data_IF_744291760463
#
_entry.id   IF_744291760463
#
_cell.length_a   1.000
_cell.length_b   1.000
_cell.length_c   1.000
_cell.angle_alpha   90.00
_cell.angle_beta   90.00
_cell.angle_gamma   90.00
#
_symmetry.space_group_name_H-M   'P 1'
#
loop_
_entity.id
_entity.type
_entity.pdbx_description
1 polymer ?
#
# COMPACT_ATOMS: atom_id res chain seq x y z
N UNK A 1 1.56 16.97 -18.93
CA UNK A 1 1.77 17.61 -20.63
C UNK A 1 2.37 18.56 -20.51
N UNK A 2 3.51 18.68 -21.66
CA UNK A 2 3.78 19.80 -21.84
C UNK A 2 3.99 20.71 -23.13
N UNK A 3 3.41 22.09 -23.17
CA UNK A 3 2.19 22.89 -23.83
C UNK A 3 2.69 23.67 -24.32
N UNK A 4 3.51 24.13 -25.58
CA UNK A 4 4.20 25.55 -26.23
C UNK A 4 3.11 26.41 -26.12
N UNK A 5 3.42 27.73 -25.61
CA UNK A 5 2.40 28.79 -25.14
C UNK A 5 3.08 30.41 -25.26
N UNK A 6 2.62 31.42 -25.69
CA UNK A 6 3.28 32.32 -26.03
C UNK A 6 4.20 33.09 -24.49
N UNK A 7 5.18 33.38 -24.45
CA UNK A 7 5.69 34.44 -23.35
C UNK A 7 5.11 35.09 -22.49
N UNK A 8 4.50 34.72 -21.35
CA UNK A 8 4.05 35.72 -21.05
C UNK A 8 2.58 35.20 -20.49
N UNK A 9 1.63 34.16 -20.98
CA UNK A 9 0.31 33.58 -21.29
C UNK A 9 0.34 32.63 -20.31
N UNK A 10 -0.76 32.23 -19.80
CA UNK A 10 -1.21 31.06 -18.99
C UNK A 10 -1.79 29.90 -19.77
N UNK A 11 -1.20 28.85 -20.33
CA UNK A 11 -1.78 27.71 -21.45
C UNK A 11 -2.69 26.78 -20.16
N UNK A 12 -3.36 26.50 -20.67
CA UNK A 12 -4.76 25.07 -20.04
C UNK A 12 -4.07 23.78 -20.45
N UNK A 13 -3.29 23.02 -19.94
CA UNK A 13 -3.62 21.70 -20.30
C UNK A 13 -4.50 21.03 -19.77
N UNK A 14 -5.34 20.39 -20.54
CA UNK A 14 -6.41 19.74 -20.20
C UNK A 14 -5.33 18.20 -19.43
N UNK A 15 -5.78 18.02 -18.33
CA UNK A 15 -5.72 16.72 -17.66
C UNK A 15 -7.33 15.99 -17.43
N UNK A 16 -7.00 15.22 -18.11
CA UNK A 16 -7.58 13.89 -18.15
C UNK A 16 -7.69 13.05 -16.48
N UNK A 17 -8.99 13.76 -15.80
CA UNK A 17 -9.26 12.87 -14.57
C UNK A 17 -10.28 12.15 -14.69
N UNK A 18 -10.62 10.92 -15.86
CA UNK A 18 -11.42 10.29 -16.39
C UNK A 18 -10.50 9.08 -16.49
N UNK A 19 -10.30 8.11 -15.21
CA UNK A 19 -9.61 6.77 -15.48
C UNK A 19 -10.20 5.54 -14.69
N UNK A 20 -10.49 4.79 -15.05
CA UNK A 20 -10.55 3.10 -13.86
C UNK A 20 -9.39 2.86 -13.13
N UNK A 21 -9.79 2.80 -12.41
CA UNK A 21 -8.53 2.19 -11.15
C UNK A 21 -8.71 1.14 -10.12
N UNK A 22 -8.17 0.50 -9.95
CA UNK A 22 -7.77 -0.64 -8.63
C UNK A 22 -6.93 0.10 -7.54
N UNK A 23 -7.50 -1.04 -6.40
CA UNK A 23 -6.58 -0.83 -5.20
C UNK A 23 -5.65 -2.20 -5.65
N UNK A 24 -4.25 -1.45 -5.19
CA UNK A 24 -2.96 -2.83 -5.11
C UNK A 24 -2.65 -3.06 -3.80
N UNK A 25 -2.87 -3.80 -2.78
CA UNK A 25 -2.10 -4.15 -1.89
C UNK A 25 -0.70 -4.88 -1.70
N UNK A 26 0.27 -4.81 -1.30
CA UNK A 26 1.28 -5.10 -1.81
C UNK A 26 2.68 -5.51 -0.27
N UNK A 27 2.76 -6.82 0.19
CA UNK A 27 4.17 -6.67 0.81
C UNK A 27 5.13 -7.26 0.40
N UNK A 28 6.34 -6.96 0.73
CA UNK A 28 7.75 -6.95 0.20
C UNK A 28 8.13 -7.42 1.21
N UNK A 29 9.67 -8.93 1.57
CA UNK A 29 10.50 -9.03 2.27
C UNK A 29 12.21 -9.01 1.72
N UNK A 30 12.38 -7.74 2.14
CA UNK A 30 13.71 -7.57 1.44
C UNK A 30 14.89 -8.80 1.45
N UNK A 31 15.16 -8.60 2.52
CA UNK A 31 15.59 -10.03 2.83
C UNK A 31 16.07 -11.32 1.90
N UNK A 32 14.00 -11.73 1.66
CA UNK A 32 13.72 -12.93 0.73
C UNK A 32 13.65 -12.56 -0.78
N UNK A 33 13.28 -11.51 -0.77
CA UNK A 33 12.64 -11.00 -2.06
C UNK A 33 11.46 -11.84 -2.37
N UNK A 34 11.01 -12.38 -1.38
CA UNK A 34 9.41 -12.77 -1.39
C UNK A 34 8.17 -11.65 -1.19
N UNK A 35 7.14 -11.85 -2.19
CA UNK A 35 6.32 -10.67 -2.19
C UNK A 35 4.57 -11.36 -1.97
N UNK A 36 3.85 -10.63 -1.29
CA UNK A 36 1.72 -11.23 -1.55
C UNK A 36 1.46 -10.03 -2.07
N UNK A 37 0.51 -9.93 -2.56
CA UNK A 37 -0.02 -8.87 -3.51
C UNK A 37 -1.62 -9.57 -3.57
N UNK A 38 -2.36 -8.31 -3.75
CA UNK A 38 -3.67 -8.22 -3.89
C UNK A 38 -4.29 -7.41 -4.89
N UNK A 39 -5.44 -7.52 -5.72
CA UNK A 39 -5.98 -6.44 -6.35
C UNK A 39 -7.45 -6.56 -6.75
N UNK A 40 -7.95 -5.58 -5.68
CA UNK A 40 -9.74 -5.55 -4.66
C UNK A 40 -9.68 -4.00 -5.66
N UNK A 41 -11.17 -3.83 -5.84
CA UNK A 41 -11.91 -3.02 -6.66
C UNK A 41 -12.20 -2.00 -4.80
N UNK A 42 -11.96 -2.52 -4.09
CA UNK A 42 -12.34 -1.49 -3.24
C UNK A 42 -11.06 -1.52 -1.87
N UNK A 43 -10.99 -0.73 -1.05
CA UNK A 43 -10.14 -0.92 0.13
C UNK A 43 -10.44 -0.28 1.50
N UNK A 44 -10.84 -1.43 2.04
CA UNK A 44 -12.03 -1.59 3.36
C UNK A 44 -11.21 -2.27 4.33
N UNK A 45 -11.44 -2.50 5.77
CA UNK A 45 -11.28 -3.47 6.29
C UNK A 45 -11.29 -4.85 6.04
N UNK A 46 -12.36 -5.18 5.43
CA UNK A 46 -12.55 -6.65 4.93
C UNK A 46 -11.45 -6.84 3.88
N UNK A 47 -11.19 -5.83 3.10
CA UNK A 47 -10.13 -6.20 2.04
C UNK A 47 -8.50 -6.36 2.72
N UNK A 48 -8.58 -5.47 3.73
CA UNK A 48 -7.52 -5.47 4.62
C UNK A 48 -7.16 -7.09 5.23
N UNK A 49 -8.18 -7.09 5.97
CA UNK A 49 -8.44 -8.99 6.58
C UNK A 49 -7.94 -9.86 5.71
N UNK A 50 -8.36 -9.65 4.50
CA UNK A 50 -8.42 -10.92 3.38
C UNK A 50 -6.43 -10.96 3.23
N UNK A 51 -6.35 -9.53 2.91
CA UNK A 51 -4.53 -9.24 2.56
C UNK A 51 -3.86 -9.89 3.72
N UNK A 52 -4.25 -9.88 4.86
CA UNK A 52 -3.15 -10.02 6.18
C UNK A 52 -3.12 -11.68 6.31
N UNK A 53 -4.90 -12.24 5.80
CA UNK A 53 -4.83 -13.67 6.06
C UNK A 53 -4.02 -14.45 5.02
N UNK A 54 -4.10 -14.07 3.51
CA UNK A 54 -2.93 -14.17 2.79
C UNK A 54 -1.56 -14.09 3.02
N UNK A 55 -0.97 -13.08 3.46
CA UNK A 55 -0.05 -13.23 3.89
C UNK A 55 0.38 -13.62 5.22
N UNK A 56 -0.12 -14.33 5.76
CA UNK A 56 -0.29 -15.32 7.38
C UNK A 56 0.14 -16.83 6.65
N UNK A 57 -1.33 -16.84 5.76
CA UNK A 57 -0.71 -18.20 5.25
C UNK A 57 0.47 -18.44 4.31
N UNK A 58 1.02 -17.83 3.42
CA UNK A 58 2.09 -17.66 2.55
C UNK A 58 3.41 -17.79 3.39
N UNK A 59 3.43 -17.37 4.77
CA UNK A 59 4.91 -17.28 5.27
C UNK A 59 5.03 -18.89 5.87
N UNK A 60 6.01 -19.30 5.51
CA UNK A 60 6.85 -20.35 6.22
C UNK A 60 6.75 -21.38 7.46
N UNK A 61 6.13 -22.37 7.64
CA UNK A 61 6.28 -22.93 9.44
C UNK A 61 7.52 -22.47 10.10
N UNK A 62 6.89 -21.60 10.96
CA UNK A 62 7.81 -21.52 11.97
C UNK A 62 8.57 -20.08 11.64
N UNK A 63 7.65 -19.50 10.78
CA UNK A 63 7.68 -17.43 10.42
C UNK A 63 7.23 -16.94 11.28
N UNK A 64 7.53 -15.83 11.90
CA UNK A 64 6.89 -14.60 11.98
C UNK A 64 6.88 -13.62 11.45
N UNK A 65 5.86 -12.92 10.73
CA UNK A 65 6.33 -11.45 9.98
C UNK A 65 6.22 -10.36 10.82
N UNK A 66 7.38 -9.39 10.87
CA UNK A 66 6.99 -7.62 10.89
C UNK A 66 6.73 -6.99 9.90
N UNK A 67 5.32 -6.80 9.63
CA UNK A 67 5.08 -6.04 8.72
C UNK A 67 4.79 -4.48 9.43
N UNK A 68 5.81 -3.61 8.41
CA UNK A 68 5.95 -2.27 8.57
C UNK A 68 4.41 -1.86 7.77
N UNK A 69 4.11 -0.53 8.53
CA UNK A 69 2.97 -0.01 7.37
C UNK A 69 3.02 1.32 7.99
N UNK A 70 2.68 2.13 7.62
CA UNK A 70 1.76 3.45 7.30
C UNK A 70 0.54 3.17 8.61
N UNK A 71 -0.49 4.99 8.54
CA UNK A 71 -1.12 4.87 9.44
C UNK A 71 -2.35 4.99 8.84
N UNK A 72 -2.68 4.68 7.51
CA UNK A 72 -3.83 4.88 6.55
C UNK A 72 -5.33 4.83 7.38
N UNK A 73 -5.95 5.19 7.31
CA UNK A 73 -7.62 5.32 7.99
C UNK A 73 -8.10 3.59 7.48
N UNK A 74 -7.65 2.78 6.82
CA UNK A 74 -8.24 1.73 5.87
C UNK A 74 -7.30 1.02 7.03
N UNK A 75 -6.23 1.46 8.06
CA UNK A 75 -5.12 0.04 8.50
C UNK A 75 -5.25 0.23 9.88
N UNK A 76 -5.95 1.23 10.23
CA UNK A 76 -6.14 1.35 12.14
C UNK A 76 -7.46 1.37 12.55
N UNK A 77 -8.42 0.33 12.27
CA UNK A 77 -9.97 0.32 11.99
C UNK A 77 -10.13 -0.67 12.99
N UNK A 78 -11.14 -0.43 14.37
CA UNK A 78 -11.18 -1.46 15.32
C UNK A 78 -11.59 -2.82 14.76
N UNK A 79 -11.92 -3.23 13.69
CA UNK A 79 -11.79 -4.02 12.77
C UNK A 79 -11.25 -5.01 12.34
N UNK A 80 -9.72 -4.48 12.72
CA UNK A 80 -8.47 -5.15 11.58
C UNK A 80 -8.13 -6.30 12.36
N UNK A 81 -8.29 -7.46 11.68
CA UNK A 81 -7.60 -8.81 12.29
C UNK A 81 -6.99 -9.06 12.37
N UNK A 82 -5.39 -8.82 12.61
CA UNK A 82 -3.97 -9.55 13.01
C UNK A 82 -3.46 -10.79 13.00
N UNK A 83 -3.34 -11.33 12.34
CA UNK A 83 -2.70 -13.33 12.31
C UNK A 83 -1.77 -12.76 13.29
N UNK A 84 -2.16 -14.20 14.64
CA UNK A 84 -1.24 -14.30 15.42
C UNK A 84 1.00 -14.21 15.23
N UNK A 85 0.90 -14.74 13.93
CA UNK A 85 2.51 -14.82 12.92
C UNK A 85 3.04 -13.39 12.59
N UNK A 86 2.12 -12.82 12.82
CA UNK A 86 2.20 -11.21 12.05
C UNK A 86 2.03 -10.42 13.35
N UNK A 87 3.48 -9.27 13.38
CA UNK A 87 3.36 -8.15 14.47
C UNK A 87 3.58 -7.05 13.39
N UNK A 88 2.32 -6.42 13.83
CA UNK A 88 2.31 -4.84 12.61
C UNK A 88 3.39 -3.77 13.92
N UNK A 89 4.36 -3.16 12.99
CA UNK A 89 4.90 -1.86 13.34
C UNK A 89 4.65 -0.68 12.15
N UNK A 90 3.90 0.33 13.01
CA UNK A 90 3.28 1.34 12.38
C UNK A 90 4.24 2.78 12.34
N UNK A 91 4.35 3.37 11.07
CA UNK A 91 5.35 3.93 10.62
C UNK A 91 4.92 5.58 11.35
N UNK A 92 6.04 6.79 11.86
CA UNK A 92 5.74 7.79 12.42
C UNK A 92 4.90 8.53 10.66
N UNK A 93 3.83 9.86 11.04
CA UNK A 93 2.88 10.28 10.44
C UNK A 93 4.03 11.20 9.60
N UNK A 94 3.43 10.89 8.14
CA UNK A 94 4.26 11.32 7.01
C UNK A 94 5.36 11.59 6.79
N UNK A 95 5.89 10.08 7.12
CA UNK A 95 7.12 10.13 6.58
C UNK A 95 7.40 8.88 5.59
N UNK A 96 6.89 9.38 4.23
CA UNK A 96 6.92 8.02 3.46
C UNK A 96 8.43 7.68 3.17
N UNK A 97 9.19 7.95 3.58
CA UNK A 97 10.78 7.61 2.85
C UNK A 97 11.10 6.66 3.89
N UNK A 98 10.56 6.53 4.99
CA UNK A 98 10.51 5.34 5.84
C UNK A 98 10.13 4.11 5.32
N UNK A 99 9.38 3.71 4.50
CA UNK A 99 8.52 2.58 3.93
C UNK A 99 8.89 2.73 2.45
N UNK A 100 10.15 1.01 2.79
CA UNK A 100 11.09 0.58 1.82
C UNK A 100 10.12 0.13 0.11
N UNK A 101 8.79 0.52 0.56
CA UNK A 101 7.98 -0.18 -0.75
C UNK A 101 7.70 0.81 -1.66
N UNK A 102 7.99 2.28 -1.10
CA UNK A 102 7.81 3.35 -1.95
C UNK A 102 8.86 3.75 -2.53
N UNK A 103 9.88 2.85 -2.39
CA UNK A 103 11.48 3.37 -3.48
C UNK A 103 11.37 2.13 -4.55
N UNK A 104 10.38 1.04 -4.82
CA UNK A 104 10.83 -0.17 -5.21
C UNK A 104 9.86 0.36 -7.11
#
# INVERSE_FOLDING_TARGET
MRVWARRGSRPRGVRQTEYEWCYVLTAACPGSGQAVGLVMPRLDVPTINRFLRELSGRLAPGVHAVLIRDRAGFHTGEAVDVPPNVTIIELPPYAPELNPVEDL
#
